data_IF_339407452403
#
_entry.id   IF_339407452403
#
_cell.length_a   1.000
_cell.length_b   1.000
_cell.length_c   1.000
_cell.angle_alpha   90.00
_cell.angle_beta   90.00
_cell.angle_gamma   90.00
#
_symmetry.space_group_name_H-M   'P 1'
#
loop_
_entity.id
_entity.type
_entity.pdbx_description
1 polymer ?
#
# COMPACT_ATOMS: atom_id res chain seq x y z
N UNK A 1 9.36 -63.57 16.87
CA UNK A 1 8.43 -63.55 15.27
C UNK A 1 9.40 -61.40 15.32
N UNK A 2 10.35 -61.39 14.45
CA UNK A 2 10.23 -60.03 14.37
C UNK A 2 9.55 -59.42 12.57
N UNK A 3 8.85 -58.71 13.38
CA UNK A 3 7.79 -58.01 12.09
C UNK A 3 8.66 -56.80 11.56
N UNK A 4 9.45 -57.20 10.28
CA UNK A 4 10.09 -56.56 9.34
C UNK A 4 9.24 -55.31 8.90
N UNK A 5 9.08 -53.99 9.55
CA UNK A 5 8.20 -52.85 8.67
C UNK A 5 9.07 -52.18 7.53
N UNK A 6 8.53 -52.74 6.34
CA UNK A 6 9.22 -52.25 5.15
C UNK A 6 8.65 -50.76 5.48
N UNK A 7 9.61 -49.48 5.33
CA UNK A 7 8.53 -47.78 4.67
C UNK A 7 8.58 -47.88 3.53
N UNK A 8 7.59 -47.20 3.10
CA UNK A 8 7.03 -47.10 2.13
C UNK A 8 8.36 -45.68 1.80
N UNK A 9 8.99 -46.07 0.57
CA UNK A 9 9.59 -45.28 -0.29
C UNK A 9 8.80 -43.94 -0.52
N UNK A 10 8.97 -42.92 -0.61
CA UNK A 10 8.93 -41.45 -0.88
C UNK A 10 8.68 -41.55 -2.47
N UNK A 11 9.23 -42.49 -3.32
CA UNK A 11 8.95 -43.10 -4.70
C UNK A 11 8.07 -43.73 -4.82
N UNK A 12 7.80 -44.83 -4.06
CA UNK A 12 6.56 -45.09 -4.19
C UNK A 12 5.41 -44.64 -3.67
N UNK A 13 5.14 -44.00 -2.66
CA UNK A 13 4.05 -43.41 -2.25
C UNK A 13 3.37 -42.03 -3.31
N UNK A 14 4.69 -41.25 -3.51
CA UNK A 14 4.16 -40.26 -4.53
C UNK A 14 4.30 -40.13 -6.27
N UNK A 15 4.78 -41.03 -6.51
CA UNK A 15 5.03 -42.05 -7.99
C UNK A 15 5.83 -41.20 -8.78
N UNK A 16 5.58 -41.20 -10.12
CA UNK A 16 6.63 -40.18 -11.39
C UNK A 16 5.76 -39.08 -11.39
N UNK A 17 4.78 -38.55 -10.89
CA UNK A 17 3.93 -37.18 -10.76
C UNK A 17 4.85 -36.29 -10.36
N UNK A 18 5.81 -36.48 -9.58
CA UNK A 18 6.68 -35.47 -8.94
C UNK A 18 7.77 -34.53 -10.33
N UNK A 19 7.97 -35.87 -11.10
CA UNK A 19 9.22 -35.58 -12.19
C UNK A 19 8.18 -34.84 -13.06
N UNK A 20 7.10 -34.89 -13.70
CA UNK A 20 6.12 -34.51 -14.01
C UNK A 20 6.06 -33.25 -13.94
N UNK A 21 6.12 -32.80 -12.55
CA UNK A 21 5.90 -31.58 -12.05
C UNK A 21 6.97 -30.42 -12.04
N UNK A 22 7.98 -31.16 -12.12
CA UNK A 22 9.02 -30.52 -12.21
C UNK A 22 9.66 -30.00 -13.81
N UNK A 23 9.49 -30.54 -14.51
CA UNK A 23 9.70 -30.71 -16.15
C UNK A 23 8.57 -29.50 -16.53
N UNK A 24 7.14 -29.44 -15.95
CA UNK A 24 6.29 -28.00 -15.66
C UNK A 24 6.88 -26.87 -15.53
N UNK A 25 6.99 -26.87 -14.06
CA UNK A 25 7.82 -25.69 -13.60
C UNK A 25 8.96 -25.53 -13.82
N UNK A 26 10.39 -26.23 -14.58
CA UNK A 26 11.28 -25.51 -15.06
C UNK A 26 10.99 -24.68 -16.36
N UNK A 27 9.61 -25.58 -17.66
CA UNK A 27 9.78 -24.71 -18.52
C UNK A 27 8.80 -23.14 -18.17
N UNK A 28 8.08 -23.37 -17.10
CA UNK A 28 7.56 -21.98 -17.18
C UNK A 28 8.36 -20.94 -16.77
N UNK A 29 9.59 -21.17 -15.35
CA UNK A 29 10.94 -20.35 -15.31
C UNK A 29 11.16 -19.91 -16.26
N UNK A 30 11.85 -20.68 -17.37
CA UNK A 30 12.32 -20.65 -18.70
C UNK A 30 11.61 -19.44 -19.63
N UNK A 31 10.68 -19.45 -19.79
CA UNK A 31 9.71 -18.85 -20.11
C UNK A 31 9.32 -17.23 -19.59
N UNK A 32 9.84 -17.02 -18.43
CA UNK A 32 9.61 -15.96 -17.51
C UNK A 32 11.06 -14.94 -17.86
N UNK A 33 12.04 -15.60 -17.83
CA UNK A 33 13.42 -15.00 -17.83
C UNK A 33 13.98 -14.36 -19.07
N UNK A 34 12.65 -14.35 -20.60
CA UNK A 34 13.33 -13.60 -21.95
C UNK A 34 12.12 -12.51 -21.76
N UNK A 35 11.64 -11.91 -21.08
CA UNK A 35 10.60 -11.01 -20.96
C UNK A 35 10.71 -9.43 -20.48
N UNK A 36 11.72 -9.88 -19.36
CA UNK A 36 12.52 -8.74 -18.68
C UNK A 36 13.11 -7.88 -19.00
N UNK A 37 12.95 -7.25 -20.13
CA UNK A 37 13.95 -6.19 -19.83
C UNK A 37 13.09 -4.92 -19.72
N UNK A 38 13.25 -3.97 -18.90
CA UNK A 38 13.60 -2.69 -18.19
C UNK A 38 11.64 -2.05 -18.36
N UNK A 39 11.30 -2.05 -17.31
CA UNK A 39 10.15 -1.40 -17.06
C UNK A 39 10.57 -1.09 -15.62
N UNK A 40 11.69 0.41 -15.23
CA UNK A 40 11.37 0.85 -13.95
C UNK A 40 9.92 0.64 -13.02
N UNK A 41 9.76 -0.66 -12.14
CA UNK A 41 8.90 -0.83 -11.04
C UNK A 41 8.75 0.53 -10.22
N UNK A 42 8.12 1.47 -10.93
CA UNK A 42 7.94 2.65 -9.89
C UNK A 42 6.67 1.54 -9.00
N UNK A 43 7.07 1.72 -7.38
CA UNK A 43 5.96 0.32 -6.81
C UNK A 43 5.02 0.95 -6.71
N UNK A 44 3.60 0.19 -7.42
CA UNK A 44 2.26 0.66 -7.42
C UNK A 44 1.70 1.30 -6.40
N UNK A 45 0.96 2.01 -5.74
CA UNK A 45 0.92 2.47 -4.58
C UNK A 45 0.04 1.14 -4.36
N UNK A 46 0.23 0.45 -2.51
CA UNK A 46 -0.55 -0.64 -2.46
C UNK A 46 -1.30 -0.23 -1.72
N UNK A 47 -2.74 -0.34 -2.66
CA UNK A 47 -4.35 -0.06 -1.90
C UNK A 47 -4.09 -1.45 -1.23
N UNK A 48 -3.74 -0.75 0.34
CA UNK A 48 -4.28 -1.28 1.23
C UNK A 48 -5.76 -1.27 1.72
N UNK A 49 -6.09 -1.57 0.93
CA UNK A 49 -8.38 -2.49 1.33
C UNK A 49 -7.59 -3.42 2.05
N UNK A 50 -7.21 -3.26 3.19
CA UNK A 50 -7.48 -4.16 3.91
C UNK A 50 -8.72 -4.72 3.90
N UNK A 51 -9.52 -5.86 3.83
CA UNK A 51 -10.75 -6.74 3.46
C UNK A 51 -11.74 -6.44 4.76
N UNK A 52 -10.67 -5.90 5.95
CA UNK A 52 -11.12 -5.56 7.32
C UNK A 52 -10.71 -4.20 8.19
N UNK A 53 -9.65 -3.17 7.03
CA UNK A 53 -9.58 -2.58 7.73
C UNK A 53 -10.39 -0.63 7.62
N UNK A 54 -10.47 0.14 8.25
CA UNK A 54 -11.45 0.77 7.98
C UNK A 54 -10.54 1.67 6.85
N UNK A 55 -11.52 2.28 6.14
CA UNK A 55 -11.11 3.23 4.62
C UNK A 55 -10.30 3.63 4.93
N UNK A 56 -9.16 3.86 3.97
CA UNK A 56 -8.16 4.75 3.76
C UNK A 56 -8.28 5.71 2.84
N UNK A 57 -9.06 6.97 3.98
CA UNK A 57 -9.29 7.87 3.61
C UNK A 57 -8.67 9.08 3.25
N UNK A 58 -8.78 9.27 1.51
CA UNK A 58 -7.84 10.48 1.07
C UNK A 58 -8.21 10.98 0.74
N UNK A 59 -8.60 12.36 0.31
CA UNK A 59 -9.42 12.97 -0.37
C UNK A 59 -9.21 14.63 -0.90
N UNK A 60 -8.86 15.25 -1.89
CA UNK A 60 -8.17 16.30 -2.47
C UNK A 60 -9.67 17.30 -2.42
N UNK A 61 -9.28 18.49 -2.31
CA UNK A 61 -10.72 20.13 -2.41
C UNK A 61 -9.83 20.87 -3.05
N UNK A 62 -10.61 21.71 -3.72
CA UNK A 62 -10.25 22.79 -4.34
C UNK A 62 -10.06 24.37 -3.18
N UNK A 63 -10.89 23.74 -2.60
CA UNK A 63 -11.35 24.69 -0.99
C UNK A 63 -11.39 24.62 -0.10
N UNK A 64 -10.52 25.13 1.01
CA UNK A 64 -10.06 24.98 2.15
C UNK A 64 -11.35 24.73 3.19
N UNK A 65 -12.64 25.41 2.90
CA UNK A 65 -13.79 25.12 3.75
C UNK A 65 -14.19 23.81 3.53
N UNK A 66 -14.32 23.20 2.27
CA UNK A 66 -15.01 22.10 1.52
C UNK A 66 -14.03 21.36 2.34
N UNK A 67 -13.01 20.78 2.56
CA UNK A 67 -11.85 20.55 3.66
C UNK A 67 -12.43 20.51 4.96
N UNK A 68 -12.32 21.29 5.42
CA UNK A 68 -12.14 21.53 6.58
C UNK A 68 -13.80 20.83 6.85
N UNK A 69 -14.74 20.93 6.31
CA UNK A 69 -16.52 20.43 6.55
C UNK A 69 -16.08 19.39 6.42
N UNK A 70 -15.84 18.35 5.23
CA UNK A 70 -15.38 16.85 5.19
C UNK A 70 -14.89 16.53 6.40
N UNK A 71 -14.26 17.19 6.99
CA UNK A 71 -13.33 17.05 8.05
C UNK A 71 -14.24 16.65 9.47
N UNK A 72 -14.87 17.71 9.58
CA UNK A 72 -15.62 18.14 10.78
C UNK A 72 -16.87 16.83 10.76
N UNK A 73 -17.17 16.47 9.87
CA UNK A 73 -18.52 15.49 9.35
C UNK A 73 -17.94 14.59 9.97
N UNK A 74 -17.00 13.80 9.62
CA UNK A 74 -16.32 12.48 9.57
C UNK A 74 -15.66 12.70 11.37
N UNK A 75 -16.04 11.49 12.02
CA UNK A 75 -15.79 11.71 13.45
C UNK A 75 -14.64 10.97 13.59
N UNK A 76 -13.84 10.59 12.39
CA UNK A 76 -13.08 9.35 12.27
C UNK A 76 -11.23 9.81 12.67
N UNK A 77 -11.26 10.86 13.12
CA UNK A 77 -9.37 11.39 13.68
C UNK A 77 -9.32 12.11 12.36
N UNK A 78 -9.59 12.55 11.13
CA UNK A 78 -9.17 12.82 10.16
C UNK A 78 -8.42 14.08 10.16
N UNK A 79 -7.52 14.76 9.45
CA UNK A 79 -6.59 15.96 9.68
C UNK A 79 -6.72 16.72 8.59
N UNK A 80 -6.96 17.81 8.10
CA UNK A 80 -7.01 18.96 7.09
C UNK A 80 -5.50 18.87 7.26
N UNK A 81 -4.84 18.88 5.95
CA UNK A 81 -3.47 19.25 5.23
C UNK A 81 -3.94 20.49 3.79
N UNK A 82 -3.13 21.49 3.60
CA UNK A 82 -2.64 22.05 2.54
C UNK A 82 -0.86 21.27 1.98
N UNK A 83 -1.56 21.27 0.37
CA UNK A 83 0.09 21.11 -0.21
C UNK A 83 -0.15 21.75 -1.82
N UNK A 84 1.59 22.17 -1.62
CA UNK A 84 1.20 22.37 -3.32
C UNK A 84 1.52 22.09 -4.30
N UNK A 85 0.88 21.73 -5.48
CA UNK A 85 1.23 21.25 -6.77
C UNK A 85 1.89 21.80 -7.86
N UNK A 86 2.25 20.77 -8.33
CA UNK A 86 3.49 21.32 -9.70
C UNK A 86 3.23 22.20 -10.37
N UNK A 87 1.73 22.88 -10.47
CA UNK A 87 1.10 23.68 -10.87
C UNK A 87 1.61 24.82 -10.20
N UNK A 88 1.60 24.85 -9.08
CA UNK A 88 1.91 25.73 -7.95
C UNK A 88 0.53 26.26 -7.32
N UNK A 89 -0.34 25.21 -7.55
CA UNK A 89 -1.70 25.55 -6.72
C UNK A 89 -1.76 25.31 -5.35
N UNK A 90 -2.42 25.72 -4.79
CA UNK A 90 -2.46 24.86 -3.04
C UNK A 90 -3.80 24.00 -3.19
N UNK A 91 -3.80 23.40 -2.66
CA UNK A 91 -4.95 22.32 -2.76
C UNK A 91 -4.65 21.47 -1.40
N UNK A 92 -5.98 21.30 -0.98
CA UNK A 92 -6.27 20.59 0.19
C UNK A 92 -6.58 19.60 0.47
N UNK A 93 -5.84 18.38 1.06
CA UNK A 93 -6.03 17.15 1.45
C UNK A 93 -6.91 16.90 2.66
N UNK A 94 -7.95 15.69 2.62
CA UNK A 94 -8.44 15.32 3.96
C UNK A 94 -8.03 13.77 4.47
N UNK A 95 -7.45 13.41 5.32
CA UNK A 95 -7.00 12.34 5.78
C UNK A 95 -6.17 12.06 7.16
N UNK A 96 -6.39 10.87 7.70
CA UNK A 96 -5.78 9.82 8.81
C UNK A 96 -4.32 10.58 9.10
N UNK A 97 -3.67 10.39 10.03
CA UNK A 97 -2.40 11.57 10.07
C UNK A 97 -1.67 10.18 9.77
N UNK A 98 -2.00 8.92 10.22
CA UNK A 98 -1.00 7.34 9.82
C UNK A 98 -0.83 7.51 8.38
N UNK A 99 -2.06 7.55 7.58
CA UNK A 99 -2.14 7.76 6.00
C UNK A 99 -1.32 8.32 5.78
N UNK A 100 -1.72 9.68 6.02
CA UNK A 100 -1.12 10.52 4.99
C UNK A 100 0.44 10.70 5.20
N UNK A 101 1.26 10.69 6.61
CA UNK A 101 2.71 10.06 6.66
C UNK A 101 3.13 8.61 6.05
N UNK A 102 2.35 8.04 6.17
CA UNK A 102 2.59 6.25 5.09
C UNK A 102 3.04 7.45 3.32
N UNK A 103 2.06 8.56 2.89
CA UNK A 103 2.30 8.80 1.74
C UNK A 103 3.61 10.01 1.42
N UNK A 104 3.78 10.80 2.33
CA UNK A 104 4.71 11.58 2.29
C UNK A 104 5.49 11.35 3.00
N UNK A 105 6.13 10.15 3.53
CA UNK A 105 7.66 10.07 3.86
C UNK A 105 7.99 9.36 2.82
N UNK A 106 7.00 8.62 1.95
CA UNK A 106 8.07 7.98 0.35
C UNK A 106 8.27 9.30 -0.08
N UNK A 107 7.40 10.87 -0.28
CA UNK A 107 7.91 11.77 -1.13
C UNK A 107 9.45 12.29 -1.28
N UNK A 108 9.98 12.80 -2.40
CA UNK A 108 11.15 13.20 -2.30
C UNK A 108 10.98 14.57 -1.33
N UNK A 109 12.30 14.67 -1.00
CA UNK A 109 12.11 16.20 0.64
C UNK A 109 11.94 17.23 -0.54
N UNK A 110 12.56 17.36 -1.24
CA UNK A 110 12.36 18.98 -2.36
C UNK A 110 11.04 19.19 -2.77
N UNK A 111 9.59 17.91 -2.69
CA UNK A 111 8.29 17.97 -3.47
C UNK A 111 7.57 18.29 -1.68
N UNK A 112 8.29 18.26 -0.64
CA UNK A 112 7.47 18.18 0.73
C UNK A 112 7.07 19.54 0.77
N UNK A 113 6.29 20.00 0.08
CA UNK A 113 5.46 21.68 0.84
C UNK A 113 3.84 21.49 0.91
N UNK A 114 3.98 20.60 2.65
CA UNK A 114 2.72 20.10 3.15
C UNK A 114 2.72 21.01 4.37
N UNK A 115 1.29 21.31 5.23
CA UNK A 115 1.16 22.30 5.94
C UNK A 115 -0.23 21.26 6.53
N UNK A 116 -0.18 21.58 7.96
CA UNK A 116 -1.45 20.95 8.66
C UNK A 116 -2.03 22.32 8.53
N UNK A 117 -3.40 22.34 8.57
CA UNK A 117 -4.37 22.81 8.79
C UNK A 117 -4.95 22.98 10.27
N UNK A 118 -4.54 24.33 11.16
CA UNK A 118 -5.36 24.00 12.51
C UNK A 118 -6.53 24.48 12.30
N UNK A 119 -7.95 24.23 12.70
CA UNK A 119 -8.95 24.89 12.28
C UNK A 119 -9.18 26.00 13.44
N UNK A 120 -9.93 26.91 13.35
CA UNK A 120 -10.46 28.07 13.91
C UNK A 120 -11.55 27.28 14.64
N UNK A 121 -10.48 28.02 16.65
CA UNK A 121 -11.44 27.46 17.46
C UNK A 121 -11.64 25.87 18.21
N UNK A 122 -10.29 25.35 17.54
CA UNK A 122 -9.83 24.09 17.66
C UNK A 122 -8.81 24.04 18.93
N UNK A 123 -9.12 23.44 19.64
CA UNK A 123 -7.69 22.53 20.76
C UNK A 123 -6.36 22.59 20.03
N UNK A 124 -5.28 22.89 20.46
CA UNK A 124 -3.85 23.14 19.46
C UNK A 124 -2.81 23.00 20.77
N UNK A 125 -1.37 22.15 20.55
CA UNK A 125 -0.63 21.93 20.95
C UNK A 125 0.44 23.48 21.22
N UNK A 126 0.76 24.29 21.81
CA UNK A 126 1.75 25.24 22.02
C UNK A 126 2.83 24.84 20.81
N UNK A 127 3.02 26.45 19.94
CA UNK A 127 4.58 25.50 18.78
C UNK A 127 4.63 27.50 18.98
#
# INVERSE_FOLDING_TARGET
MAVSNSGLSPKQFYGTSLDLLKKTTDNVLNNVSSSSKNKSRKPLPIKLNRLSGPSQTWKVFRKQNDALHCAKIRKNGLMTFAFQQNTGERMFLVAHPQVFWHYDSNRNSNERCTYEIIPEHSVCKLY
#
